data_IF_207668281763
#
_entry.id   IF_207668281763
#
_cell.length_a   1.000
_cell.length_b   1.000
_cell.length_c   1.000
_cell.angle_alpha   90.00
_cell.angle_beta   90.00
_cell.angle_gamma   90.00
#
_symmetry.space_group_name_H-M   'P 1'
#
loop_
_entity.id
_entity.type
_entity.pdbx_description
1 polymer ?
#
# COMPACT_ATOMS: atom_id res chain seq x y z
N UNK A 1 -23.35 -4.38 -44.13
CA UNK A 1 -21.99 -4.81 -43.34
C UNK A 1 -21.68 -3.64 -42.64
N UNK A 2 -21.78 -2.98 -41.17
CA UNK A 2 -22.34 -1.63 -41.04
C UNK A 2 -21.14 -1.35 -40.02
N UNK A 3 -20.01 -0.76 -40.21
CA UNK A 3 -18.79 -1.06 -38.81
C UNK A 3 -19.41 -0.74 -37.73
N UNK A 4 -18.31 -1.26 -36.82
CA UNK A 4 -18.98 -0.50 -35.02
C UNK A 4 -18.63 0.73 -34.90
N UNK A 5 -19.09 1.07 -34.21
CA UNK A 5 -18.25 2.45 -33.59
C UNK A 5 -17.10 2.32 -33.23
N UNK A 6 -15.87 3.12 -33.25
CA UNK A 6 -14.85 3.05 -32.47
C UNK A 6 -15.44 3.91 -31.46
N UNK A 7 -15.45 3.59 -29.90
CA UNK A 7 -14.92 4.65 -29.10
C UNK A 7 -13.73 4.84 -29.12
N UNK A 8 -13.90 5.97 -28.88
CA UNK A 8 -12.90 7.21 -28.46
C UNK A 8 -12.12 6.59 -27.24
N UNK A 9 -11.23 6.15 -27.12
CA UNK A 9 -10.84 6.16 -25.41
C UNK A 9 -11.32 7.63 -24.66
N UNK A 10 -11.53 7.64 -23.99
CA UNK A 10 -11.76 8.91 -22.57
C UNK A 10 -10.23 9.71 -22.80
N UNK A 11 -10.13 10.45 -22.96
CA UNK A 11 -9.18 11.74 -22.64
C UNK A 11 -8.33 10.97 -21.04
N UNK A 12 -7.38 10.58 -21.14
CA UNK A 12 -6.62 10.44 -19.75
C UNK A 12 -6.09 11.83 -19.28
N UNK A 13 -7.25 12.12 -18.01
CA UNK A 13 -7.03 13.32 -17.34
C UNK A 13 -5.61 12.80 -15.91
N UNK A 14 -4.91 13.46 -16.15
CA UNK A 14 -3.96 13.16 -15.13
C UNK A 14 -4.33 14.26 -13.63
N UNK A 15 -5.30 15.06 -13.99
CA UNK A 15 -5.83 15.86 -12.51
C UNK A 15 -6.64 15.23 -11.61
N UNK A 16 -6.16 13.79 -11.87
CA UNK A 16 -6.52 12.52 -10.31
C UNK A 16 -5.13 12.99 -9.72
N UNK A 17 -4.73 14.10 -9.14
CA UNK A 17 -3.77 14.38 -8.20
C UNK A 17 -4.82 13.96 -6.75
N UNK A 18 -4.81 13.06 -6.59
CA UNK A 18 -5.53 12.85 -5.41
C UNK A 18 -4.26 13.40 -4.24
N UNK A 19 -5.27 14.01 -3.55
CA UNK A 19 -4.87 14.81 -2.14
C UNK A 19 -4.05 14.29 -1.60
N UNK A 20 -2.80 13.84 -1.05
CA UNK A 20 -1.60 13.54 -0.58
C UNK A 20 -2.50 13.97 0.39
N UNK A 21 -3.23 13.66 1.84
CA UNK A 21 -3.35 13.52 3.08
C UNK A 21 -2.02 13.64 3.92
N UNK A 22 -1.73 14.31 4.42
CA UNK A 22 -0.42 14.41 4.95
C UNK A 22 -0.53 13.46 6.24
N UNK A 23 0.64 12.22 5.91
CA UNK A 23 1.04 11.31 6.89
C UNK A 23 0.03 11.12 8.43
N UNK A 24 -0.48 12.21 8.94
CA UNK A 24 -0.99 12.82 9.89
C UNK A 24 -2.08 13.55 9.42
N UNK A 25 -3.37 13.09 9.42
CA UNK A 25 -4.67 13.96 9.32
C UNK A 25 -4.31 15.52 9.43
N UNK A 26 -5.09 16.37 8.79
CA UNK A 26 -5.26 17.75 9.29
C UNK A 26 -5.90 18.17 10.46
N UNK A 27 -6.20 16.95 11.51
CA UNK A 27 -6.24 17.11 12.81
C UNK A 27 -5.35 17.78 14.04
N UNK A 28 -5.56 18.89 14.48
CA UNK A 28 -4.58 19.19 15.80
C UNK A 28 -3.72 18.05 16.21
N UNK A 29 -4.14 17.25 16.87
CA UNK A 29 -3.90 15.84 17.42
C UNK A 29 -2.61 15.25 16.37
N UNK A 30 -3.07 15.23 15.09
CA UNK A 30 -2.25 14.51 14.16
C UNK A 30 -0.72 15.21 13.84
N UNK A 31 -0.65 16.57 13.97
CA UNK A 31 0.27 17.31 14.19
C UNK A 31 0.92 17.59 15.27
N UNK A 32 0.33 17.41 16.55
CA UNK A 32 1.00 17.01 17.61
C UNK A 32 1.70 15.72 17.98
N UNK A 33 0.97 14.85 17.39
CA UNK A 33 2.00 13.27 17.03
C UNK A 33 3.02 13.06 16.12
N UNK A 34 2.82 13.42 15.25
CA UNK A 34 4.03 14.25 14.17
C UNK A 34 4.84 15.15 15.09
N UNK A 35 4.67 15.94 15.46
CA UNK A 35 5.66 16.59 16.57
C UNK A 35 6.25 16.08 17.54
N UNK A 36 5.65 15.01 18.10
CA UNK A 36 6.24 14.24 19.31
C UNK A 36 7.04 13.60 18.94
N UNK A 37 6.55 12.29 17.83
CA UNK A 37 7.19 11.56 16.93
C UNK A 37 8.93 12.21 16.95
N UNK A 38 9.05 13.10 15.70
CA UNK A 38 10.07 13.76 15.54
C UNK A 38 11.28 14.41 16.28
N UNK A 39 10.29 14.59 17.50
CA UNK A 39 10.93 15.14 18.73
C UNK A 39 11.89 13.52 19.41
N UNK A 40 10.84 12.72 20.09
CA UNK A 40 11.36 11.48 20.24
C UNK A 40 12.28 10.46 19.20
N UNK A 41 12.08 11.00 18.17
CA UNK A 41 13.27 10.20 17.37
C UNK A 41 14.51 10.86 17.23
N UNK A 42 15.19 12.69 17.68
CA UNK A 42 16.23 12.91 18.14
C UNK A 42 16.93 12.14 18.73
N UNK A 43 18.74 12.12 18.23
CA UNK A 43 19.36 12.07 19.73
C UNK A 43 19.77 12.69 20.20
N UNK A 44 19.15 14.07 20.45
CA UNK A 44 19.80 15.31 21.17
C UNK A 44 18.42 15.18 22.15
N UNK A 45 18.00 14.33 22.03
CA UNK A 45 16.45 14.36 23.28
C UNK A 45 16.33 13.55 24.24
N UNK A 46 17.35 12.37 23.60
CA UNK A 46 18.03 10.76 24.65
C UNK A 46 18.88 12.11 25.40
N UNK A 47 19.99 12.37 24.86
CA UNK A 47 20.99 13.43 25.16
C UNK A 47 20.57 14.59 26.71
N UNK A 48 19.78 14.53 26.27
CA UNK A 48 19.32 16.41 27.28
C UNK A 48 17.97 15.53 28.50
N UNK A 49 17.58 14.48 27.94
CA UNK A 49 16.68 13.73 28.80
C UNK A 49 17.71 13.07 30.13
N UNK A 50 19.04 12.50 29.53
CA UNK A 50 19.96 11.94 30.31
C UNK A 50 20.44 12.80 31.33
N UNK A 51 20.82 14.17 30.69
CA UNK A 51 21.15 15.48 31.30
C UNK A 51 20.48 15.78 32.51
N UNK A 52 19.18 15.98 32.16
CA UNK A 52 17.66 16.41 32.94
C UNK A 52 18.11 15.19 34.33
N UNK A 53 17.85 14.17 34.17
CA UNK A 53 17.97 12.87 34.96
C UNK A 53 19.07 12.93 35.82
N UNK A 54 20.64 13.16 35.52
CA UNK A 54 21.76 13.33 36.30
C UNK A 54 21.52 14.82 37.11
N UNK A 55 21.16 15.68 36.43
CA UNK A 55 21.05 16.95 37.35
C UNK A 55 19.89 16.89 38.85
N UNK A 56 18.73 16.18 38.10
CA UNK A 56 17.43 16.16 39.22
C UNK A 56 18.15 14.90 40.19
N UNK A 57 18.77 13.92 40.12
CA UNK A 57 19.63 12.93 40.71
C UNK A 57 20.48 13.51 42.00
N UNK A 58 21.15 14.86 41.25
CA UNK A 58 22.52 15.63 42.19
C UNK A 58 21.32 16.61 42.91
N UNK A 59 20.72 17.00 42.37
CA UNK A 59 19.27 18.13 43.64
C UNK A 59 18.88 17.68 44.36
N UNK A 60 18.55 15.84 44.47
CA UNK A 60 17.93 15.30 45.02
C UNK A 60 19.16 14.52 46.12
N UNK A 61 20.76 14.46 45.90
CA UNK A 61 21.56 13.83 46.34
C UNK A 61 21.78 15.02 47.62
N UNK A 62 21.81 16.18 46.88
CA UNK A 62 22.21 17.49 48.07
C UNK A 62 20.65 17.95 49.12
N UNK A 63 19.71 17.32 48.14
CA UNK A 63 18.54 18.02 49.26
C UNK A 63 18.41 16.72 50.72
N UNK A 64 19.60 15.51 50.24
CA UNK A 64 19.40 14.46 51.15
C UNK A 64 20.62 14.99 52.18
N UNK A 65 21.63 15.54 52.18
CA UNK A 65 22.65 16.38 52.71
C UNK A 65 22.03 17.76 54.01
N UNK A 66 20.88 18.26 53.26
CA UNK A 66 20.28 18.92 54.47
C UNK A 66 19.36 18.50 55.16
N UNK A 67 19.09 16.70 55.22
CA UNK A 67 18.11 16.75 56.20
C UNK A 67 16.74 16.87 56.38
N UNK A 68 16.33 17.24 54.62
CA UNK A 68 15.10 18.30 54.32
C UNK A 68 13.72 16.84 54.16
N UNK A 69 14.37 15.76 54.31
CA UNK A 69 13.45 14.24 54.17
C UNK A 69 14.42 13.07 54.51
N UNK A 70 13.99 12.33 55.59
CA UNK A 70 14.39 10.95 56.16
C UNK A 70 13.46 10.02 55.14
N UNK A 71 13.80 9.84 53.82
CA UNK A 71 13.27 8.89 53.09
C UNK A 71 13.58 9.11 50.82
N UNK A 72 14.90 8.52 50.90
CA UNK A 72 15.63 9.03 50.22
C UNK A 72 14.99 8.83 48.23
N UNK A 73 13.57 7.92 48.48
CA UNK A 73 13.58 8.36 46.92
C UNK A 73 11.49 8.04 46.79
N UNK A 74 11.27 8.36 47.73
CA UNK A 74 9.56 8.49 47.44
C UNK A 74 9.05 9.67 46.18
N UNK A 75 9.55 10.74 46.67
CA UNK A 75 9.29 11.91 45.71
C UNK A 75 10.16 11.42 44.35
N UNK A 76 10.88 11.34 43.88
CA UNK A 76 11.19 10.23 43.11
C UNK A 76 10.45 9.53 42.54
N UNK A 77 10.44 8.31 43.26
CA UNK A 77 9.37 7.33 42.59
C UNK A 77 7.67 8.03 42.21
N UNK A 78 7.42 8.94 42.86
CA UNK A 78 6.10 9.93 42.79
C UNK A 78 6.13 10.87 41.38
N UNK A 79 7.32 11.10 40.86
CA UNK A 79 7.51 12.02 39.90
C UNK A 79 7.13 11.28 38.78
N UNK A 80 8.10 10.46 38.50
CA UNK A 80 8.49 9.06 37.30
C UNK A 80 7.29 8.54 37.06
N UNK A 81 6.61 8.15 38.33
CA UNK A 81 5.25 7.28 38.36
C UNK A 81 4.24 7.90 37.98
N UNK A 82 3.89 9.06 37.87
CA UNK A 82 3.14 10.41 37.60
C UNK A 82 3.43 10.73 35.88
N UNK A 83 5.01 10.79 35.44
CA UNK A 83 5.81 11.18 34.30
C UNK A 83 5.03 9.78 33.64
N UNK A 84 5.33 8.24 33.68
CA UNK A 84 4.90 7.50 33.19
C UNK A 84 3.44 7.27 32.75
N UNK A 85 2.18 7.61 33.80
CA UNK A 85 0.88 7.64 34.10
C UNK A 85 0.34 8.13 32.65
N UNK A 86 1.07 9.68 32.60
CA UNK A 86 0.50 10.69 31.63
C UNK A 86 1.37 10.23 30.16
N UNK A 87 1.84 9.42 29.57
CA UNK A 87 2.67 8.91 28.80
C UNK A 87 1.68 7.95 28.24
N UNK A 88 1.11 7.47 29.27
CA UNK A 88 0.53 6.20 28.47
C UNK A 88 -1.08 6.28 27.81
N UNK A 89 -1.66 7.32 27.94
CA UNK A 89 -3.08 7.90 27.30
C UNK A 89 -2.71 9.02 25.95
N UNK A 90 -1.89 9.24 25.95
CA UNK A 90 -1.09 9.83 24.78
C UNK A 90 -0.44 8.94 24.09
N UNK A 91 0.16 7.70 24.42
CA UNK A 91 0.81 6.81 23.26
C UNK A 91 -0.32 6.19 22.93
N UNK A 92 -1.23 5.85 23.37
CA UNK A 92 -2.84 4.95 23.56
C UNK A 92 -3.41 5.75 22.52
N UNK A 93 -3.46 6.75 22.48
CA UNK A 93 -4.51 7.80 21.41
C UNK A 93 -3.67 7.93 20.01
N UNK A 94 -1.96 7.90 20.22
CA UNK A 94 -1.45 7.86 18.73
C UNK A 94 -1.55 6.47 18.27
N UNK A 95 -1.63 5.34 19.04
CA UNK A 95 -1.64 4.26 18.52
C UNK A 95 -2.87 3.31 17.90
N UNK A 96 -3.67 4.48 18.59
CA UNK A 96 -5.59 3.84 17.92
C UNK A 96 -5.29 4.54 16.57
N UNK A 97 -5.24 5.77 16.36
CA UNK A 97 -4.99 6.41 14.93
C UNK A 97 -3.99 5.86 14.00
N UNK A 98 -2.93 5.28 14.47
CA UNK A 98 -2.13 4.47 13.35
C UNK A 98 -2.66 3.21 12.93
N UNK A 99 -3.65 2.49 13.94
CA UNK A 99 -4.34 1.53 13.51
C UNK A 99 -5.32 1.62 12.75
N UNK A 100 -6.04 2.94 12.52
CA UNK A 100 -6.78 2.92 11.88
C UNK A 100 -6.12 3.31 9.97
N UNK A 101 -4.96 3.81 10.29
CA UNK A 101 -4.37 4.08 9.41
C UNK A 101 -4.03 2.94 8.48
N UNK A 102 -3.07 2.24 9.08
CA UNK A 102 -2.88 0.84 9.05
C UNK A 102 -3.62 0.13 8.17
N UNK A 103 -5.08 0.00 8.96
CA UNK A 103 -6.37 -0.95 8.35
C UNK A 103 -6.60 -0.42 6.99
N UNK A 104 -6.43 0.88 7.20
CA UNK A 104 -6.69 1.84 5.77
C UNK A 104 -6.34 0.97 4.13
N UNK A 105 -5.23 1.51 4.45
CA UNK A 105 -3.96 1.00 3.78
C UNK A 105 -3.91 -0.69 3.14
N UNK A 106 -3.78 -1.66 4.77
CA UNK A 106 -4.73 -2.65 4.17
C UNK A 106 -5.66 -2.63 3.59
N UNK A 107 -7.01 -2.15 3.33
CA UNK A 107 -7.89 -2.16 2.89
C UNK A 107 -7.84 -1.75 1.20
N UNK A 108 -6.90 -0.75 1.32
CA UNK A 108 -6.65 -0.48 -0.52
C UNK A 108 -6.32 -1.27 -0.82
N UNK A 109 -4.91 -2.03 -0.11
CA UNK A 109 -3.80 -2.96 -1.02
C UNK A 109 -4.76 -4.52 -0.90
N UNK A 110 -5.87 -4.83 -0.54
CA UNK A 110 -6.24 -5.87 -0.64
C UNK A 110 -7.23 -5.48 -2.15
N UNK A 111 -8.02 -4.14 -2.02
CA UNK A 111 -9.04 -3.65 -3.63
C UNK A 111 -7.49 -3.82 -4.60
N UNK A 112 -6.59 -3.52 -4.68
CA UNK A 112 -5.60 -3.03 -5.45
C UNK A 112 -5.57 -4.62 -6.28
N UNK A 113 -5.38 -5.61 -5.61
CA UNK A 113 -4.70 -6.80 -5.59
C UNK A 113 -6.13 -7.48 -6.23
N UNK A 114 -7.06 -7.80 -5.92
CA UNK A 114 -8.54 -8.03 -6.51
C UNK A 114 -9.05 -7.26 -7.71
N UNK A 115 -8.15 -6.03 -8.04
CA UNK A 115 -8.27 -5.45 -9.67
C UNK A 115 -6.88 -5.62 -10.05
N UNK A 116 -6.20 -6.52 -9.61
CA UNK A 116 -4.74 -6.75 -10.27
C UNK A 116 -5.52 -8.45 -10.75
N UNK A 117 -5.79 -9.26 -10.15
CA UNK A 117 -6.76 -10.53 -10.17
C UNK A 117 -7.43 -10.62 -11.61
N UNK A 118 -8.45 -9.85 -11.34
CA UNK A 118 -9.08 -9.81 -12.61
C UNK A 118 -9.12 -9.21 -13.86
N UNK A 119 -7.90 -8.49 -13.69
CA UNK A 119 -7.38 -7.67 -14.86
C UNK A 119 -6.31 -9.32 -15.18
N UNK A 120 -5.79 -9.70 -14.59
CA UNK A 120 -4.87 -10.92 -14.92
C UNK A 120 -6.14 -12.13 -15.71
N UNK A 121 -7.03 -12.14 -15.17
CA UNK A 121 -8.52 -13.37 -15.72
C UNK A 121 -8.58 -12.74 -17.11
N UNK A 122 -9.13 -11.19 -17.24
CA UNK A 122 -9.61 -11.33 -18.42
C UNK A 122 -8.29 -11.19 -19.37
N UNK A 123 -6.85 -10.91 -18.94
CA UNK A 123 -5.56 -11.34 -20.44
C UNK A 123 -5.66 -12.49 -20.88
N UNK A 124 -5.78 -13.41 -19.95
CA UNK A 124 -5.95 -15.03 -19.97
C UNK A 124 -6.90 -15.53 -20.78
N UNK A 125 -8.38 -15.13 -20.58
CA UNK A 125 -9.59 -15.17 -21.24
C UNK A 125 -8.93 -14.84 -22.86
N UNK A 126 -8.78 -13.47 -22.88
CA UNK A 126 -8.10 -13.26 -24.13
C UNK A 126 -7.18 -14.05 -25.52
N UNK A 127 -6.37 -14.59 -24.13
CA UNK A 127 -5.30 -15.42 -24.82
C UNK A 127 -5.73 -16.40 -25.06
N UNK A 128 -6.55 -17.02 -24.73
CA UNK A 128 -7.17 -18.11 -25.34
C UNK A 128 -7.68 -18.53 -26.45
N UNK A 129 -8.93 -16.60 -26.15
CA UNK A 129 -9.72 -16.56 -27.67
C UNK A 129 -9.33 -16.95 -28.70
N UNK A 130 -7.79 -15.84 -28.73
CA UNK A 130 -7.10 -15.55 -29.68
C UNK A 130 -5.99 -17.05 -29.94
N UNK A 131 -6.04 -17.79 -29.40
CA UNK A 131 -5.48 -19.42 -29.35
C UNK A 131 -6.10 -20.30 -30.08
N UNK A 132 -7.64 -20.42 -29.99
CA UNK A 132 -9.16 -20.77 -30.45
C UNK A 132 -9.01 -20.23 -32.06
N UNK A 133 -9.07 -18.72 -32.50
CA UNK A 133 -9.07 -18.26 -33.18
C UNK A 133 -7.83 -18.75 -34.49
N UNK A 134 -6.74 -18.65 -33.90
CA UNK A 134 -5.48 -18.88 -34.35
C UNK A 134 -5.80 -20.61 -35.27
N UNK A 135 -6.20 -21.13 -34.03
CA UNK A 135 -6.46 -22.78 -34.27
C UNK A 135 -7.52 -22.67 -35.37
N UNK A 136 -8.73 -22.33 -35.16
CA UNK A 136 -10.16 -22.30 -36.46
C UNK A 136 -9.00 -22.05 -37.83
N UNK A 137 -8.45 -20.84 -37.60
CA UNK A 137 -7.60 -20.00 -39.05
C UNK A 137 -7.05 -21.31 -39.35
N UNK A 138 -5.99 -22.03 -38.79
CA UNK A 138 -4.92 -23.04 -39.60
C UNK A 138 -6.27 -24.18 -39.81
N UNK A 139 -7.41 -24.35 -39.31
CA UNK A 139 -7.90 -25.92 -39.81
C UNK A 139 -8.52 -25.11 -41.19
N UNK A 140 -9.25 -24.00 -41.38
CA UNK A 140 -10.05 -23.49 -42.26
C UNK A 140 -8.62 -23.51 -43.60
N UNK A 141 -7.76 -23.33 -43.28
CA UNK A 141 -6.56 -23.37 -44.31
C UNK A 141 -5.90 -24.63 -44.90
N UNK A 142 -5.94 -25.67 -43.77
CA UNK A 142 -5.94 -26.84 -44.45
C UNK A 142 -7.07 -27.50 -44.67
N UNK A 143 -8.39 -27.01 -44.92
CA UNK A 143 -9.34 -27.78 -45.74
C UNK A 143 -9.38 -26.93 -46.96
N UNK A 144 -9.14 -25.85 -46.96
CA UNK A 144 -9.06 -24.77 -48.49
C UNK A 144 -8.36 -25.56 -49.41
N UNK A 145 -7.08 -25.77 -48.77
CA UNK A 145 -5.51 -26.49 -49.48
C UNK A 145 -6.49 -27.98 -49.97
N UNK A 146 -7.23 -28.58 -49.09
CA UNK A 146 -7.20 -30.02 -49.52
C UNK A 146 -8.44 -29.93 -50.72
N UNK A 147 -9.59 -29.00 -50.22
CA UNK A 147 -10.20 -28.82 -51.68
C UNK A 147 -10.36 -28.74 -52.83
N UNK A 148 -8.73 -27.43 -52.90
CA UNK A 148 -7.59 -27.22 -53.88
C UNK A 148 -7.50 -28.29 -54.85
N UNK A 149 -6.59 -29.27 -53.77
CA UNK A 149 -6.17 -30.59 -54.07
C UNK A 149 -6.93 -31.46 -55.08
N UNK A 150 -7.97 -31.45 -54.05
CA UNK A 150 -9.17 -32.14 -54.39
C UNK A 150 -9.62 -31.54 -55.90
N UNK A 151 -10.15 -30.38 -56.23
CA UNK A 151 -10.63 -29.99 -57.62
C UNK A 151 -9.40 -29.95 -58.41
N UNK A 152 -8.42 -29.76 -58.33
CA UNK A 152 -6.98 -29.77 -59.27
C UNK A 152 -6.76 -31.29 -60.08
N UNK A 153 -7.10 -32.53 -58.98
CA UNK A 153 -6.75 -33.96 -59.51
C UNK A 153 -7.95 -34.33 -60.46
N UNK A 154 -9.19 -33.61 -59.88
CA UNK A 154 -10.50 -33.97 -60.66
C UNK A 154 -10.04 -33.28 -62.18
N UNK A 155 -10.34 -31.95 -62.58
CA UNK A 155 -9.70 -31.47 -63.44
C UNK A 155 -8.93 -32.05 -64.71
N UNK A 156 -7.60 -32.19 -63.91
CA UNK A 156 -6.59 -33.06 -64.51
C UNK A 156 -6.52 -34.87 -64.88
N UNK A 157 -7.50 -35.45 -64.11
CA UNK A 157 -8.31 -36.79 -64.55
C UNK A 157 -9.45 -36.36 -65.71
N UNK A 158 -10.28 -35.24 -66.10
CA UNK A 158 -11.41 -35.26 -66.50
C UNK A 158 -10.34 -34.88 -68.13
N UNK A 159 -9.21 -34.13 -68.27
CA UNK A 159 -8.91 -33.51 -69.34
C UNK A 159 -7.66 -35.08 -70.21
N UNK A 160 -7.26 -36.10 -69.19
CA UNK A 160 -6.79 -37.04 -69.61
C UNK A 160 -7.42 -38.31 -70.59
N UNK A 161 -8.83 -38.11 -70.26
CA UNK A 161 -9.70 -39.06 -71.03
C UNK A 161 -10.41 -38.71 -71.88
N UNK A 162 -10.09 -37.70 -72.70
CA UNK A 162 -10.63 -36.82 -74.15
C UNK A 162 -9.23 -37.34 -74.82
#
# INVERSE_FOLDING_TARGET
>A
MSDPPQASPAPYDPSGHEHLHPAFGDDRFGQAAEAVARFLGTPRYILGQTIVVIIWIAINAAAISLHWDPYPIILLNLAFSTQAAYAAPLILLAQTRAAERTKALEDAAAEHRDQLAGAQQLLLEQNTRLTEEAARLAKQIDQLTRAIHRRVVEEGGSAARR
#
